data_IF_728211662506
#
_entry.id   IF_728211662506
#
_cell.length_a   1.000
_cell.length_b   1.000
_cell.length_c   1.000
_cell.angle_alpha   90.00
_cell.angle_beta   90.00
_cell.angle_gamma   90.00
#
_symmetry.space_group_name_H-M   'P 1'
#
loop_
_entity.id
_entity.type
_entity.pdbx_description
1 polymer ?
#
# COMPACT_ATOMS: atom_id res chain seq x y z
N UNK A 1 -14.96 15.27 30.50
CA UNK A 1 -16.28 14.01 30.19
C UNK A 1 -17.18 14.70 29.77
N UNK A 2 -17.16 13.95 28.47
CA UNK A 2 -18.09 14.53 27.50
C UNK A 2 -19.75 14.73 28.03
N UNK A 3 -20.68 15.81 27.75
CA UNK A 3 -21.84 15.80 28.46
C UNK A 3 -22.91 15.24 27.59
N UNK A 4 -24.19 15.24 27.97
CA UNK A 4 -25.12 14.61 27.31
C UNK A 4 -25.32 14.48 26.12
N UNK A 5 -24.81 13.29 25.17
CA UNK A 5 -25.09 13.41 23.91
C UNK A 5 -26.37 12.91 23.30
N UNK A 6 -26.86 13.35 22.71
CA UNK A 6 -28.60 13.42 22.04
C UNK A 6 -28.08 12.03 21.10
N UNK A 7 -26.92 11.42 20.94
CA UNK A 7 -26.51 10.20 20.20
C UNK A 7 -26.72 9.12 20.45
N UNK A 8 -28.00 8.58 20.20
CA UNK A 8 -28.49 7.16 20.62
C UNK A 8 -26.88 6.14 19.64
N UNK A 9 -26.31 5.34 20.22
CA UNK A 9 -25.06 4.18 20.15
C UNK A 9 -25.93 2.91 19.81
N UNK A 10 -25.83 2.25 18.13
CA UNK A 10 -26.28 1.24 17.89
C UNK A 10 -25.55 0.00 18.36
N UNK A 11 -25.65 -0.60 19.33
CA UNK A 11 -24.55 -1.93 19.81
C UNK A 11 -24.14 -2.56 18.90
N UNK A 12 -24.91 -2.52 17.32
CA UNK A 12 -24.49 -3.64 16.38
C UNK A 12 -23.04 -2.83 15.84
N UNK A 13 -23.42 -1.57 15.26
CA UNK A 13 -22.14 -0.78 15.07
C UNK A 13 -21.28 -0.41 15.89
N UNK A 14 -21.09 -0.49 16.76
CA UNK A 14 -20.19 -0.14 17.89
C UNK A 14 -18.96 -1.23 18.51
N UNK A 15 -20.19 -2.80 17.73
CA UNK A 15 -19.41 -3.68 18.00
C UNK A 15 -18.47 -4.09 16.87
N UNK A 16 -19.04 -3.78 15.29
CA UNK A 16 -18.63 -3.46 14.43
C UNK A 16 -17.10 -2.81 14.60
N UNK A 17 -17.18 -1.92 14.64
CA UNK A 17 -16.15 -1.02 15.17
C UNK A 17 -15.06 -1.21 16.08
N UNK A 18 -15.53 -1.70 17.05
CA UNK A 18 -14.49 -2.53 18.09
C UNK A 18 -14.04 -3.62 17.76
N UNK A 19 -14.63 -4.68 16.44
CA UNK A 19 -13.93 -5.52 15.85
C UNK A 19 -12.79 -5.02 14.92
N UNK A 20 -13.02 -4.26 13.99
CA UNK A 20 -12.32 -3.27 13.30
C UNK A 20 -11.21 -2.86 13.79
N UNK A 21 -11.27 -2.17 14.96
CA UNK A 21 -10.09 -1.47 15.97
C UNK A 21 -9.28 -2.84 16.41
N UNK A 22 -9.93 -3.66 16.86
CA UNK A 22 -9.11 -5.02 17.33
C UNK A 22 -8.77 -6.04 16.45
N UNK A 23 -8.70 -5.93 15.22
CA UNK A 23 -8.43 -6.69 14.21
C UNK A 23 -6.92 -6.93 14.17
N UNK A 24 -5.85 -6.63 14.41
CA UNK A 24 -4.58 -6.90 14.62
C UNK A 24 -4.35 -7.95 16.30
N UNK A 25 -5.18 -8.05 17.17
CA UNK A 25 -5.22 -8.47 18.09
C UNK A 25 -5.53 -10.28 17.63
N UNK A 26 -6.35 -10.63 16.75
CA UNK A 26 -7.11 -11.69 16.02
C UNK A 26 -6.16 -11.95 15.16
N UNK A 27 -5.65 -11.44 14.69
CA UNK A 27 -4.61 -11.80 13.35
C UNK A 27 -3.77 -13.13 13.52
N UNK A 28 -3.91 -14.04 12.58
CA UNK A 28 -3.03 -14.77 12.82
C UNK A 28 -2.64 -15.01 11.03
N UNK A 29 -1.19 -15.68 11.19
CA UNK A 29 -0.32 -16.09 9.88
C UNK A 29 -0.79 -17.20 9.58
N UNK A 30 -1.80 -17.14 8.30
CA UNK A 30 -2.02 -18.52 7.39
C UNK A 30 -1.18 -18.43 6.49
N UNK A 31 -1.21 -19.41 5.60
CA UNK A 31 -0.49 -19.66 4.37
C UNK A 31 -1.24 -18.28 2.93
N UNK A 32 -2.15 -18.20 3.01
CA UNK A 32 -3.28 -16.89 2.16
C UNK A 32 -2.28 -15.61 2.80
N UNK A 33 -2.50 -15.10 4.38
CA UNK A 33 -2.14 -13.63 4.75
C UNK A 33 -0.56 -13.45 4.67
N UNK A 34 -0.02 -14.69 4.86
CA UNK A 34 1.82 -15.18 4.96
C UNK A 34 1.78 -14.29 3.48
N UNK A 35 1.52 -14.99 2.65
CA UNK A 35 1.62 -14.85 0.95
C UNK A 35 1.31 -13.30 1.01
N UNK A 36 0.43 -12.72 1.12
CA UNK A 36 -0.26 -11.31 0.80
C UNK A 36 0.86 -10.41 1.50
N UNK A 37 0.95 -10.65 2.77
CA UNK A 37 2.08 -9.72 3.39
C UNK A 37 3.48 -9.48 2.66
N UNK A 38 3.98 -10.70 2.46
CA UNK A 38 5.33 -10.98 1.19
C UNK A 38 5.09 -10.55 0.34
N UNK A 39 4.18 -10.50 -0.56
CA UNK A 39 3.85 -9.69 -1.99
C UNK A 39 3.68 -8.39 -1.94
N UNK A 40 3.11 -7.54 -0.90
CA UNK A 40 2.77 -6.29 -1.11
C UNK A 40 3.89 -5.55 0.34
N UNK A 41 4.88 -6.65 1.24
CA UNK A 41 5.97 -5.69 1.86
C UNK A 41 7.33 -5.68 1.26
N UNK A 42 7.66 -7.16 0.42
CA UNK A 42 8.87 -7.06 -0.48
C UNK A 42 8.50 -7.44 -1.75
N UNK A 43 7.71 -7.72 -2.40
CA UNK A 43 7.71 -7.86 -4.04
C UNK A 43 7.44 -7.07 -4.53
N UNK A 44 6.65 -6.46 -4.37
CA UNK A 44 5.80 -5.01 -4.92
C UNK A 44 6.77 -4.07 -4.94
N UNK A 45 7.28 -4.02 -3.57
CA UNK A 45 7.97 -2.52 -3.25
C UNK A 45 9.41 -2.80 -4.30
N UNK A 46 10.16 -4.16 -3.69
CA UNK A 46 11.30 -4.72 -4.98
C UNK A 46 11.33 -4.62 -6.14
N UNK A 47 10.09 -5.01 -6.99
CA UNK A 47 9.94 -4.93 -8.21
C UNK A 47 10.08 -3.27 -8.67
N UNK A 48 9.38 -2.56 -8.35
CA UNK A 48 9.65 -0.75 -8.36
C UNK A 48 10.85 -0.51 -8.42
N UNK A 49 11.57 -1.25 -6.82
CA UNK A 49 12.84 -0.26 -6.41
C UNK A 49 13.82 -0.82 -7.92
N UNK A 50 13.58 -2.11 -8.45
CA UNK A 50 14.62 -2.51 -9.59
C UNK A 50 14.43 -1.90 -10.47
N UNK A 51 12.96 -1.94 -10.87
CA UNK A 51 12.69 -1.08 -12.44
C UNK A 51 13.04 0.79 -12.14
N UNK A 52 12.69 0.97 -10.82
CA UNK A 52 13.34 2.78 -10.86
C UNK A 52 14.98 2.37 -10.95
N UNK A 53 15.64 2.03 -10.27
CA UNK A 53 16.99 2.00 -9.83
C UNK A 53 17.80 1.32 -11.36
N UNK A 54 17.11 0.54 -12.11
CA UNK A 54 17.38 0.04 -13.57
C UNK A 54 17.32 1.60 -14.81
N UNK A 55 16.28 2.06 -14.45
CA UNK A 55 15.91 2.72 -15.67
C UNK A 55 15.78 4.20 -15.12
N UNK A 56 16.66 4.63 -13.95
CA UNK A 56 16.61 5.94 -13.47
C UNK A 56 18.64 6.51 -14.27
N UNK A 57 18.04 8.01 -14.92
CA UNK A 57 18.99 8.51 -15.92
C UNK A 57 19.39 7.48 -17.25
N UNK A 58 18.63 6.62 -17.10
CA UNK A 58 18.76 5.63 -18.42
C UNK A 58 17.54 6.23 -19.99
N UNK A 59 16.71 7.50 -20.25
CA UNK A 59 15.52 7.56 -20.95
C UNK A 59 15.95 9.65 -20.98
N UNK A 60 16.62 10.00 -21.92
CA UNK A 60 16.35 11.90 -21.39
C UNK A 60 15.34 11.78 -22.58
N UNK A 61 14.36 12.63 -22.61
CA UNK A 61 13.32 13.40 -23.56
C UNK A 61 13.32 14.58 -24.26
N UNK A 62 14.26 15.34 -23.67
CA UNK A 62 14.50 16.41 -23.55
C UNK A 62 14.67 17.03 -25.24
N UNK A 63 14.15 17.59 -25.94
CA UNK A 63 14.35 18.59 -26.98
C UNK A 63 14.87 17.16 -28.57
N UNK A 64 14.64 16.05 -27.91
CA UNK A 64 14.81 15.04 -29.01
C UNK A 64 13.52 14.84 -30.32
N UNK A 65 14.10 14.52 -31.29
CA UNK A 65 13.39 14.78 -32.73
C UNK A 65 13.03 13.43 -32.79
N UNK A 66 12.52 12.85 -33.89
CA UNK A 66 11.73 11.73 -34.77
C UNK A 66 13.25 10.75 -35.03
N UNK A 67 13.62 10.04 -35.13
CA UNK A 67 15.16 9.52 -35.17
C UNK A 67 16.01 9.18 -34.31
N UNK A 68 15.60 10.52 -33.29
CA UNK A 68 17.01 10.84 -31.92
C UNK A 68 17.14 9.80 -31.04
N UNK A 69 17.86 9.23 -30.59
CA UNK A 69 18.18 8.31 -29.30
C UNK A 69 17.61 9.04 -27.83
N UNK A 70 17.28 8.37 -27.51
CA UNK A 70 16.19 8.31 -26.17
C UNK A 70 17.29 7.48 -25.07
N UNK A 71 17.95 6.92 -25.13
CA UNK A 71 18.59 6.15 -24.52
C UNK A 71 19.69 6.89 -24.09
N UNK A 72 20.14 6.88 -22.80
CA UNK A 72 21.61 7.40 -21.99
C UNK A 72 22.34 6.01 -21.57
N UNK A 73 23.15 6.11 -21.79
CA UNK A 73 24.01 4.34 -21.35
C UNK A 73 25.05 4.86 -20.52
#
# INVERSE_FOLDING_TARGET
MAGPSNLHLDPALQKYYDANKNRYKYFRWTPRTAWLSFCYMALVPGIIGYIGYKTDGKYDLRGKRRGDTIAEW
#
